data_IF_817900656773
#
_entry.id   IF_817900656773
#
_cell.length_a   1.000
_cell.length_b   1.000
_cell.length_c   1.000
_cell.angle_alpha   90.00
_cell.angle_beta   90.00
_cell.angle_gamma   90.00
#
_symmetry.space_group_name_H-M   'P 1'
#
loop_
_entity.id
_entity.type
_entity.pdbx_description
1 polymer ?
#
# COMPACT_ATOMS: atom_id res chain seq x y z
N UNK A 1 27.10 30.64 0.62
CA UNK A 1 25.83 30.09 -0.05
C UNK A 1 24.71 30.03 0.78
N UNK A 2 23.68 31.02 1.08
CA UNK A 2 22.60 30.99 1.64
C UNK A 2 21.50 30.15 1.25
N UNK A 3 21.66 28.58 1.98
CA UNK A 3 20.41 28.15 1.80
C UNK A 3 19.29 28.51 2.76
N UNK A 4 18.65 29.34 1.94
CA UNK A 4 17.10 29.86 2.33
C UNK A 4 16.53 28.79 2.86
N UNK A 5 15.85 29.41 3.56
CA UNK A 5 14.76 27.54 4.62
C UNK A 5 14.18 27.05 3.44
N UNK A 6 14.18 26.00 3.64
CA UNK A 6 13.06 24.72 2.47
C UNK A 6 11.68 25.04 2.71
N UNK A 7 11.82 25.44 1.22
CA UNK A 7 9.94 26.53 1.11
C UNK A 7 8.94 25.60 1.19
N UNK A 8 8.44 24.88 2.31
CA UNK A 8 7.23 23.72 2.45
C UNK A 8 6.28 25.19 2.95
N UNK A 9 5.01 25.52 2.13
CA UNK A 9 3.96 26.31 3.04
C UNK A 9 3.38 25.34 3.82
N UNK A 10 2.54 26.26 4.75
CA UNK A 10 2.30 25.78 6.13
C UNK A 10 1.82 24.51 5.80
N UNK A 11 0.44 24.13 5.05
CA UNK A 11 -0.38 23.45 4.53
C UNK A 11 0.17 21.92 4.21
N UNK A 12 1.97 22.13 3.74
CA UNK A 12 2.52 20.97 2.81
C UNK A 12 3.08 20.50 4.44
N UNK A 13 3.53 21.32 4.92
CA UNK A 13 4.56 20.78 6.51
C UNK A 13 3.86 20.60 7.27
N UNK A 14 2.29 20.31 7.19
CA UNK A 14 1.12 19.72 8.57
C UNK A 14 0.83 18.61 7.93
N UNK A 15 1.07 18.38 6.03
CA UNK A 15 0.42 16.94 5.94
C UNK A 15 1.99 16.28 5.87
N UNK A 16 2.88 16.53 5.87
CA UNK A 16 4.01 15.59 5.89
C UNK A 16 4.58 15.12 7.56
N UNK A 17 4.13 16.31 8.73
CA UNK A 17 3.71 16.21 9.90
C UNK A 17 2.87 15.10 10.31
N UNK A 18 1.39 15.08 9.79
CA UNK A 18 0.64 14.19 10.04
C UNK A 18 0.91 12.50 9.45
N UNK A 19 1.70 12.69 8.40
CA UNK A 19 2.36 11.40 7.85
C UNK A 19 3.42 11.00 8.83
N UNK A 20 3.71 11.22 9.81
CA UNK A 20 4.88 11.20 10.74
C UNK A 20 6.25 11.17 9.93
N UNK A 21 6.34 12.32 9.06
CA UNK A 21 7.68 12.96 8.37
C UNK A 21 7.80 14.02 8.90
N UNK A 22 9.33 13.94 9.77
CA UNK A 22 9.86 15.41 10.09
C UNK A 22 10.37 16.29 8.95
N UNK A 23 10.27 17.57 9.76
CA UNK A 23 10.74 18.72 8.67
C UNK A 23 11.61 19.42 9.00
N UNK A 24 12.66 19.68 9.05
CA UNK A 24 13.63 20.51 9.43
C UNK A 24 14.42 21.52 8.82
N UNK A 25 14.70 22.71 9.42
CA UNK A 25 15.94 23.83 8.79
C UNK A 25 17.43 23.10 8.44
N UNK A 26 18.34 23.82 7.64
CA UNK A 26 19.67 23.43 7.22
C UNK A 26 20.38 23.15 8.02
N UNK A 27 20.32 24.86 8.78
CA UNK A 27 21.03 25.34 10.10
C UNK A 27 20.83 24.34 11.25
N UNK A 28 19.78 23.18 11.86
CA UNK A 28 19.75 22.74 12.77
C UNK A 28 20.88 21.67 13.14
N UNK A 29 22.24 21.18 12.06
CA UNK A 29 23.01 20.51 11.84
C UNK A 29 23.98 20.63 12.81
N UNK A 30 23.68 21.54 13.86
CA UNK A 30 24.61 21.85 15.36
C UNK A 30 24.56 21.34 15.98
N UNK A 31 26.13 20.65 16.29
CA UNK A 31 25.81 19.26 17.55
C UNK A 31 25.57 17.93 16.85
N UNK A 32 26.55 17.67 16.25
CA UNK A 32 27.13 16.21 16.43
C UNK A 32 26.46 15.04 15.53
N UNK A 33 27.61 14.62 14.36
CA UNK A 33 27.11 13.27 13.66
C UNK A 33 26.15 13.22 12.57
N UNK A 34 25.20 14.54 12.09
CA UNK A 34 24.12 14.27 12.06
C UNK A 34 24.69 14.81 10.16
N UNK A 35 24.06 13.81 9.26
CA UNK A 35 24.62 13.55 7.73
C UNK A 35 23.83 14.26 6.86
N UNK A 36 23.91 15.28 6.13
CA UNK A 36 22.95 15.88 4.94
C UNK A 36 23.22 14.83 3.77
N UNK A 37 21.75 13.99 4.00
CA UNK A 37 21.40 13.33 2.68
C UNK A 37 20.95 14.42 1.17
N UNK A 38 21.50 14.13 0.00
CA UNK A 38 20.62 14.40 -1.36
C UNK A 38 20.43 13.04 -2.03
N UNK A 39 19.29 13.13 -1.76
CA UNK A 39 18.94 12.01 -2.86
C UNK A 39 17.50 12.20 -3.98
N UNK A 40 18.10 11.87 -5.17
CA UNK A 40 17.75 12.36 -6.23
C UNK A 40 16.91 11.61 -6.64
N UNK A 41 15.54 11.62 -6.72
CA UNK A 41 14.55 10.58 -7.66
C UNK A 41 13.91 11.04 -9.21
N UNK A 42 14.27 10.20 -10.01
CA UNK A 42 13.88 10.84 -11.80
C UNK A 42 12.74 9.69 -12.44
N UNK A 43 11.74 9.29 -11.73
CA UNK A 43 10.71 8.38 -12.00
C UNK A 43 11.42 6.84 -12.09
N UNK A 44 12.55 6.91 -12.73
CA UNK A 44 13.16 5.06 -12.72
C UNK A 44 14.68 5.22 -12.50
N UNK A 45 14.97 5.96 -11.59
CA UNK A 45 16.58 5.88 -11.21
C UNK A 45 16.45 6.99 -10.02
N UNK A 46 17.36 6.41 -8.37
CA UNK A 46 17.38 7.21 -7.44
C UNK A 46 19.01 6.96 -7.27
N UNK A 47 19.44 8.25 -6.97
CA UNK A 47 20.84 8.48 -6.71
C UNK A 47 20.58 9.35 -5.70
N UNK A 48 22.14 8.57 -4.82
CA UNK A 48 22.57 9.53 -3.40
C UNK A 48 23.71 10.42 -3.96
N UNK A 49 24.09 11.48 -4.21
CA UNK A 49 25.11 11.61 -3.88
C UNK A 49 26.39 11.69 -3.31
N UNK A 50 25.77 11.53 -1.83
CA UNK A 50 26.85 11.24 -1.05
C UNK A 50 25.96 10.83 0.51
N UNK A 51 26.40 9.50 1.05
CA UNK A 51 27.58 8.45 1.13
C UNK A 51 27.40 7.28 0.76
N UNK A 52 28.17 6.06 1.20
CA UNK A 52 29.18 5.09 0.10
C UNK A 52 28.55 4.40 -1.27
N UNK A 53 28.93 3.39 -2.34
CA UNK A 53 28.68 2.74 -2.75
C UNK A 53 27.33 1.81 -2.24
N UNK A 54 27.26 1.57 -1.40
CA UNK A 54 26.32 1.24 -0.74
C UNK A 54 24.56 1.74 -0.56
N UNK A 55 24.70 2.92 -0.60
CA UNK A 55 23.15 3.74 -0.64
C UNK A 55 22.86 3.77 -2.53
N UNK A 56 23.94 3.81 -2.93
CA UNK A 56 23.98 3.73 -4.91
C UNK A 56 23.19 2.23 -5.07
N UNK A 57 23.53 0.82 -4.21
CA UNK A 57 23.29 -0.41 -4.65
C UNK A 57 21.66 -0.39 -4.37
N UNK A 58 21.33 -0.24 -2.93
CA UNK A 58 19.44 -0.44 -2.51
C UNK A 58 19.07 0.51 -3.17
N UNK A 59 19.42 1.68 -3.96
CA UNK A 59 18.64 2.79 -4.39
C UNK A 59 18.08 2.05 -5.81
N UNK A 60 19.49 1.58 -6.60
CA UNK A 60 19.90 0.80 -7.82
C UNK A 60 18.72 -0.12 -7.85
N UNK A 61 18.31 -0.88 -7.04
CA UNK A 61 17.45 -2.17 -6.81
C UNK A 61 16.24 -1.30 -7.06
N UNK A 62 15.56 -0.34 -6.30
CA UNK A 62 14.46 0.13 -7.12
C UNK A 62 14.05 1.09 -8.15
N UNK A 63 15.22 0.92 -9.10
CA UNK A 63 15.37 1.63 -10.49
C UNK A 63 16.06 0.99 -11.49
N UNK A 64 16.37 -0.05 -11.62
CA UNK A 64 17.08 -1.00 -12.83
C UNK A 64 16.07 -1.80 -13.43
N UNK A 65 15.91 -1.75 -14.19
CA UNK A 65 15.47 -2.84 -15.51
C UNK A 65 16.59 -3.34 -16.28
N UNK A 66 16.65 -4.87 -15.46
CA UNK A 66 18.15 -5.56 -15.78
C UNK A 66 17.59 -7.56 -15.51
N UNK A 67 17.48 -8.37 -16.24
CA UNK A 67 17.18 -9.55 -16.74
C UNK A 67 18.08 -10.46 -15.01
N UNK A 68 16.75 -11.33 -14.86
CA UNK A 68 17.30 -12.69 -14.51
C UNK A 68 16.48 -12.42 -12.63
N UNK A 69 15.93 -13.69 -11.98
CA UNK A 69 15.52 -13.85 -11.45
C UNK A 69 15.75 -13.86 -9.79
N UNK A 70 17.09 -14.54 -10.14
CA UNK A 70 18.51 -15.28 -8.54
C UNK A 70 19.00 -14.62 -7.83
N UNK A 71 19.67 -13.35 -8.83
CA UNK A 71 20.25 -12.61 -8.16
C UNK A 71 19.99 -11.66 -6.95
N UNK A 72 18.25 -11.02 -7.32
CA UNK A 72 17.58 -10.01 -6.88
C UNK A 72 17.42 -10.49 -5.75
N UNK A 73 16.70 -11.83 -4.99
CA UNK A 73 16.35 -12.13 -3.96
C UNK A 73 17.47 -12.06 -3.01
N UNK A 74 18.97 -12.53 -3.20
CA UNK A 74 19.92 -12.77 -2.70
C UNK A 74 19.94 -11.16 -1.79
N UNK A 75 20.27 -10.02 -2.90
CA UNK A 75 20.45 -8.91 -2.48
C UNK A 75 19.40 -8.06 -1.89
N UNK A 76 18.48 -8.12 -2.18
CA UNK A 76 17.03 -7.63 -1.51
C UNK A 76 17.30 -8.22 0.16
N UNK A 77 17.32 -9.02 0.11
CA UNK A 77 17.60 -10.10 2.24
C UNK A 77 18.76 -9.95 2.51
N UNK A 78 20.00 -9.48 1.35
CA UNK A 78 20.88 -9.29 2.25
C UNK A 78 21.45 -7.93 3.17
N UNK A 79 20.61 -7.08 2.10
CA UNK A 79 20.27 -5.31 2.33
C UNK A 79 19.39 -5.64 3.37
N UNK A 80 19.12 -6.69 4.34
CA UNK A 80 18.66 -6.57 5.11
C UNK A 80 19.07 -6.76 6.75
N UNK A 81 20.49 -7.71 6.68
CA UNK A 81 21.03 -7.61 7.35
C UNK A 81 22.36 -7.32 8.28
N UNK A 82 22.67 -6.04 7.86
CA UNK A 82 23.49 -5.01 8.91
C UNK A 82 23.66 -4.01 7.73
N UNK A 83 23.29 -2.68 8.71
CA UNK A 83 23.76 -1.80 8.45
C UNK A 83 22.36 -0.52 7.55
N UNK A 84 21.92 -1.41 6.92
CA UNK A 84 20.90 -0.94 5.78
C UNK A 84 19.53 -1.20 6.18
N UNK A 85 19.04 -1.37 6.84
CA UNK A 85 17.86 -0.71 7.36
C UNK A 85 18.07 0.84 7.72
N UNK A 86 18.65 1.30 7.76
CA UNK A 86 18.65 2.92 8.09
C UNK A 86 18.62 3.43 6.86
N UNK A 87 19.28 2.79 5.74
CA UNK A 87 19.56 3.77 4.79
C UNK A 87 17.80 3.48 3.99
N UNK A 88 17.12 2.11 3.77
CA UNK A 88 15.92 1.86 3.40
C UNK A 88 15.03 2.62 3.88
N UNK A 89 15.20 2.91 5.36
CA UNK A 89 14.27 3.79 5.82
C UNK A 89 14.14 5.48 5.21
N UNK A 90 15.56 5.94 5.21
CA UNK A 90 15.77 7.47 4.85
C UNK A 90 15.44 7.55 3.47
N UNK A 91 15.36 6.10 2.65
CA UNK A 91 15.09 6.52 1.12
C UNK A 91 13.41 6.37 0.79
N UNK A 92 12.96 5.46 2.04
CA UNK A 92 11.51 5.24 1.85
C UNK A 92 10.57 6.98 2.54
N UNK A 93 11.31 7.16 3.46
CA UNK A 93 11.12 8.74 4.32
C UNK A 93 11.32 9.91 2.80
N UNK A 94 12.40 10.19 1.98
CA UNK A 94 12.14 11.01 0.97
C UNK A 94 11.23 10.89 -0.40
N UNK A 95 10.82 9.22 -0.98
CA UNK A 95 9.74 8.89 -1.65
C UNK A 95 8.78 9.14 -0.74
N UNK A 96 8.43 9.07 0.22
CA UNK A 96 6.99 8.87 0.83
C UNK A 96 6.89 10.72 1.11
N UNK A 97 7.64 11.85 1.29
CA UNK A 97 7.72 12.61 1.16
C UNK A 97 7.38 13.91 -0.49
N UNK A 98 8.21 13.40 -1.55
CA UNK A 98 8.05 13.53 -2.60
C UNK A 98 6.48 13.10 -3.16
N UNK A 99 6.36 11.75 -2.63
CA UNK A 99 4.41 11.14 -2.75
C UNK A 99 3.77 12.12 -2.13
N UNK A 100 3.73 12.56 -1.07
CA UNK A 100 3.04 13.83 -0.26
C UNK A 100 2.45 15.26 -0.77
N UNK A 101 3.69 15.77 -1.46
CA UNK A 101 4.11 16.74 -2.19
C UNK A 101 3.71 16.34 -3.99
N UNK A 102 3.12 15.54 -4.40
CA UNK A 102 2.71 15.72 -5.58
C UNK A 102 4.08 15.51 -6.77
N UNK A 103 5.10 15.39 -6.22
CA UNK A 103 6.60 15.53 -7.27
C UNK A 103 7.10 14.15 -7.50
N UNK A 104 6.53 13.67 -8.70
CA UNK A 104 7.27 12.30 -9.68
C UNK A 104 8.97 12.12 -9.63
N UNK A 105 9.15 13.44 -9.77
CA UNK A 105 10.80 13.14 -9.68
C UNK A 105 11.60 14.95 -9.00
N UNK A 106 12.22 14.86 -8.86
CA UNK A 106 12.88 15.49 -8.00
C UNK A 106 14.22 15.09 -6.77
N UNK A 107 14.83 16.25 -6.27
CA UNK A 107 15.81 15.69 -5.26
C UNK A 107 14.96 16.11 -3.96
N UNK A 108 15.37 15.27 -2.83
CA UNK A 108 15.29 15.23 -1.34
C UNK A 108 16.46 15.53 -1.03
N UNK A 109 16.78 16.75 0.07
CA UNK A 109 17.28 16.78 1.04
C UNK A 109 16.80 15.97 2.42
N UNK A 110 17.82 15.93 3.10
CA UNK A 110 17.46 14.99 3.94
C UNK A 110 18.60 14.74 5.44
N UNK A 111 18.12 15.54 6.58
CA UNK A 111 19.11 15.27 7.57
C UNK A 111 18.88 13.73 8.10
N UNK A 112 20.34 12.79 8.31
CA UNK A 112 20.23 11.61 8.86
C UNK A 112 20.24 11.81 10.26
N UNK A 113 19.28 12.23 10.61
CA UNK A 113 18.66 12.47 12.18
C UNK A 113 17.82 11.74 12.82
N UNK A 114 17.44 11.56 14.17
CA UNK A 114 16.50 11.16 14.57
C UNK A 114 16.01 9.17 14.26
N UNK A 115 14.90 8.71 13.77
CA UNK A 115 14.59 7.16 13.39
C UNK A 115 14.13 7.38 12.10
N UNK A 116 14.02 8.11 11.37
CA UNK A 116 13.67 8.53 10.30
C UNK A 116 14.27 9.25 8.96
N UNK A 117 14.86 10.26 9.79
CA UNK A 117 15.57 11.26 9.16
C UNK A 117 14.47 12.70 9.20
N UNK A 118 15.27 13.83 8.77
CA UNK A 118 14.37 15.06 8.86
C UNK A 118 14.43 15.42 7.36
N UNK A 119 13.15 15.39 6.40
CA UNK A 119 12.92 15.98 5.24
C UNK A 119 13.74 17.83 5.47
N UNK A 120 14.65 18.80 4.68
CA UNK A 120 15.75 20.06 4.79
C UNK A 120 14.77 20.27 3.81
N UNK A 121 14.40 19.63 2.52
CA UNK A 121 13.86 20.47 0.96
C UNK A 121 13.62 19.44 0.06
N UNK A 122 12.55 19.89 -0.31
CA UNK A 122 12.55 19.13 -1.69
C UNK A 122 12.47 20.10 -2.97
N UNK A 123 13.33 19.56 -3.71
CA UNK A 123 13.37 20.36 -5.16
C UNK A 123 12.83 19.67 -6.07
N UNK A 124 12.21 20.40 -7.44
CA UNK A 124 12.29 20.40 -9.09
C UNK A 124 13.70 19.07 -9.15
N UNK A 125 13.33 18.22 -10.62
CA UNK A 125 14.54 17.77 -10.79
C UNK A 125 15.24 18.74 -11.43
N UNK A 126 16.77 19.71 -11.64
CA UNK A 126 17.16 19.87 -11.96
C UNK A 126 16.84 19.33 -13.48
N UNK A 127 16.86 20.84 -14.38
CA UNK A 127 16.56 20.84 -16.17
C UNK A 127 18.15 20.02 -16.78
N UNK A 128 18.59 19.52 -16.71
CA UNK A 128 19.74 18.98 -17.37
C UNK A 128 19.90 20.04 -18.45
N UNK A 129 20.53 20.98 -18.67
CA UNK A 129 20.76 21.41 -19.83
C UNK A 129 21.49 20.81 -20.23
N UNK A 130 22.24 21.07 -21.94
CA UNK A 130 22.23 20.12 -23.17
C UNK A 130 23.75 20.75 -23.34
N UNK A 131 24.55 20.36 -22.02
CA UNK A 131 25.78 19.81 -22.69
C UNK A 131 26.69 19.39 -20.98
N UNK A 132 26.49 18.08 -21.29
CA UNK A 132 27.48 17.17 -22.22
C UNK A 132 27.33 15.58 -22.30
N UNK A 133 25.69 15.50 -23.15
CA UNK A 133 25.35 13.98 -23.20
C UNK A 133 24.05 13.44 -23.80
N UNK A 134 23.60 13.47 -24.73
CA UNK A 134 22.55 13.95 -25.82
C UNK A 134 21.35 12.83 -25.52
N UNK A 135 20.48 13.68 -24.88
CA UNK A 135 18.84 12.95 -25.63
C UNK A 135 18.12 14.02 -25.83
N UNK A 136 17.56 14.36 -26.64
CA UNK A 136 16.48 15.26 -27.17
C UNK A 136 15.41 15.25 -26.59
N UNK A 137 14.62 16.69 -26.59
CA UNK A 137 13.88 16.92 -25.85
C UNK A 137 12.35 16.54 -26.51
N UNK A 138 11.18 15.88 -25.90
CA UNK A 138 9.76 15.67 -26.43
C UNK A 138 9.20 17.02 -25.61
N UNK A 139 9.42 17.92 -26.99
CA UNK A 139 7.74 18.63 -26.90
C UNK A 139 6.63 17.86 -27.26
N UNK A 140 5.62 18.37 -26.55
CA UNK A 140 3.98 17.71 -27.42
C UNK A 140 4.04 16.78 -27.77
N UNK A 141 3.38 15.36 -27.34
CA UNK A 141 2.75 14.48 -28.00
C UNK A 141 2.38 13.67 -27.16
N UNK A 142 1.73 12.99 -27.19
CA UNK A 142 1.17 11.56 -26.52
C UNK A 142 2.20 10.76 -25.81
N UNK A 143 1.92 10.69 -24.49
CA UNK A 143 2.10 9.90 -23.30
C UNK A 143 2.50 8.61 -24.05
N UNK A 144 3.67 8.25 -23.76
CA UNK A 144 3.70 6.73 -24.33
C UNK A 144 3.20 5.86 -23.50
N UNK A 145 2.90 4.52 -23.63
CA UNK A 145 2.25 3.75 -22.94
C UNK A 145 3.44 3.37 -21.98
N UNK A 146 3.53 2.97 -20.82
CA UNK A 146 4.43 2.60 -19.84
C UNK A 146 4.79 1.26 -20.63
N UNK A 147 6.55 1.61 -21.04
CA UNK A 147 7.47 0.25 -21.35
C UNK A 147 7.25 -0.11 -20.05
N UNK A 148 7.18 -1.24 -19.83
CA UNK A 148 7.42 -1.52 -18.53
C UNK A 148 6.63 -3.37 -17.80
N UNK A 149 6.57 -3.43 -19.43
CA UNK A 149 5.84 -4.87 -19.11
C UNK A 149 7.27 -5.81 -19.04
N UNK A 150 7.12 -6.46 -17.90
CA UNK A 150 8.32 -8.07 -17.86
C UNK A 150 7.52 -8.82 -18.50
N UNK A 151 8.44 -9.78 -18.93
CA UNK A 151 8.03 -10.93 -19.74
C UNK A 151 6.55 -11.89 -19.49
N UNK A 152 6.21 -11.81 -18.12
CA UNK A 152 5.11 -11.90 -17.80
C UNK A 152 3.91 -11.53 -17.82
N UNK A 153 3.73 -10.18 -18.35
CA UNK A 153 2.15 -9.75 -18.55
C UNK A 153 2.02 -8.97 -16.92
N UNK A 154 0.97 -8.54 -16.97
CA UNK A 154 0.14 -7.76 -15.48
C UNK A 154 -0.73 -9.11 -15.03
N UNK A 155 0.07 -9.08 -13.77
CA UNK A 155 -0.56 -9.85 -12.88
C UNK A 155 -1.02 -9.50 -11.22
N UNK A 156 -2.45 -10.10 -10.87
CA UNK A 156 -2.39 -9.78 -9.47
C UNK A 156 -2.23 -10.85 -8.34
N UNK A 157 -1.39 -10.38 -7.23
CA UNK A 157 -1.73 -11.24 -5.99
C UNK A 157 -2.35 -10.83 -4.74
N UNK A 158 -2.19 -11.56 -3.38
CA UNK A 158 -2.01 -10.52 -2.67
C UNK A 158 -1.48 -11.30 -1.03
N UNK A 159 -1.60 -10.59 -0.28
CA UNK A 159 -1.55 -10.98 1.15
C UNK A 159 -2.52 -10.50 2.02
N UNK A 160 -3.36 -11.46 2.44
CA UNK A 160 -4.29 -11.40 3.48
C UNK A 160 -5.03 -12.07 5.07
N UNK A 161 -4.40 -10.69 5.47
CA UNK A 161 -4.38 -10.83 6.75
C UNK A 161 -5.89 -11.13 7.84
N UNK A 162 -5.58 -12.20 8.94
CA UNK A 162 -6.74 -11.86 9.88
C UNK A 162 -6.49 -12.57 10.61
N UNK A 163 -7.59 -12.73 12.06
CA UNK A 163 -7.45 -13.23 13.73
C UNK A 163 -8.15 -14.24 13.84
N UNK A 164 -7.99 -15.14 14.85
CA UNK A 164 -8.65 -16.13 15.27
C UNK A 164 -8.69 -15.66 17.02
N UNK A 165 -10.28 -15.63 17.38
CA UNK A 165 -9.88 -15.70 18.73
C UNK A 165 -10.96 -16.89 19.35
N UNK A 166 -10.65 -17.32 20.69
CA UNK A 166 -11.26 -18.12 21.58
C UNK A 166 -12.70 -17.19 21.73
N UNK A 167 -13.76 -18.38 22.37
CA UNK A 167 -14.74 -17.38 22.99
C UNK A 167 -14.53 -16.55 24.63
N UNK A 168 -13.34 -16.37 25.05
CA UNK A 168 -12.87 -15.17 26.02
C UNK A 168 -12.48 -14.44 25.36
N UNK A 169 -12.10 -14.15 24.00
CA UNK A 169 -11.79 -13.01 23.08
C UNK A 169 -10.05 -13.09 23.28
N UNK A 170 -9.92 -13.84 23.08
CA UNK A 170 -8.17 -14.59 23.33
C UNK A 170 -7.97 -14.38 22.06
N UNK A 171 -6.56 -13.63 21.89
CA UNK A 171 -5.87 -14.09 20.35
C UNK A 171 -5.61 -15.67 20.59
N UNK A 172 -6.09 -16.36 19.54
CA UNK A 172 -5.39 -17.69 19.32
C UNK A 172 -4.00 -17.96 18.56
N UNK A 173 -2.75 -17.79 18.57
CA UNK A 173 -1.88 -17.48 17.56
C UNK A 173 -1.73 -18.65 16.73
N UNK A 174 -2.28 -17.57 15.24
CA UNK A 174 -1.94 -18.86 13.78
C UNK A 174 -0.98 -19.77 13.86
N UNK A 175 0.45 -19.29 14.65
CA UNK A 175 1.30 -20.18 14.79
C UNK A 175 1.26 -21.65 14.84
N UNK A 176 -0.09 -21.56 15.60
CA UNK A 176 -0.47 -23.21 16.41
C UNK A 176 -1.18 -24.06 15.31
N UNK A 177 -1.35 -23.13 14.61
CA UNK A 177 -2.76 -23.49 13.92
C UNK A 177 -1.92 -23.92 12.24
N UNK A 178 -1.49 -22.98 11.72
CA UNK A 178 -1.07 -23.16 9.93
C UNK A 178 0.54 -22.84 10.17
N UNK A 179 1.19 -23.38 9.53
CA UNK A 179 3.03 -23.19 8.85
C UNK A 179 3.36 -21.85 8.81
N UNK A 180 4.35 -21.21 8.98
CA UNK A 180 5.14 -20.15 8.92
C UNK A 180 4.80 -19.64 6.87
N UNK A 181 5.18 -20.59 6.05
CA UNK A 181 4.81 -20.41 4.76
C UNK A 181 3.92 -20.93 4.38
N UNK A 182 3.80 -20.82 3.01
CA UNK A 182 2.68 -21.61 1.98
C UNK A 182 0.93 -20.53 1.74
N UNK A 183 0.33 -21.33 1.05
CA UNK A 183 -0.89 -20.84 0.33
C UNK A 183 -1.84 -19.84 1.83
N UNK A 184 -2.10 -20.86 2.91
CA UNK A 184 -2.22 -20.61 4.23
C UNK A 184 -1.31 -20.74 5.11
N UNK A 185 -1.24 -19.40 6.06
CA UNK A 185 0.37 -19.78 6.77
C UNK A 185 0.01 -18.03 7.69
N UNK A 186 1.13 -17.81 8.29
CA UNK A 186 1.34 -16.91 9.03
C UNK A 186 2.49 -15.69 8.63
N UNK A 187 1.70 -14.23 8.90
CA UNK A 187 2.36 -13.17 8.57
C UNK A 187 3.85 -13.50 10.03
N UNK A 188 4.69 -12.24 9.75
CA UNK A 188 5.97 -11.84 9.97
C UNK A 188 6.00 -11.53 11.73
N UNK A 189 4.80 -11.02 11.96
CA UNK A 189 4.72 -10.16 13.06
C UNK A 189 4.69 -11.17 14.22
N UNK A 190 5.82 -11.23 15.39
CA UNK A 190 6.09 -11.83 16.45
C UNK A 190 5.45 -11.25 17.64
N UNK A 191 4.80 -11.66 18.51
CA UNK A 191 4.24 -11.51 19.73
C UNK A 191 4.87 -12.17 21.18
N UNK A 192 5.60 -11.79 22.00
CA UNK A 192 6.14 -12.65 23.16
C UNK A 192 4.74 -12.98 23.95
N UNK A 193 4.07 -14.17 24.27
CA UNK A 193 3.33 -14.62 25.40
C UNK A 193 3.71 -14.77 26.64
N UNK A 194 2.55 -14.87 27.20
CA UNK A 194 2.82 -15.26 29.55
C UNK A 194 4.44 -16.02 29.44
N UNK A 195 4.38 -17.18 28.80
CA UNK A 195 5.06 -17.76 29.16
C UNK A 195 6.79 -17.23 28.38
N UNK A 196 6.96 -15.94 27.71
CA UNK A 196 7.76 -15.75 27.00
C UNK A 196 7.87 -16.09 26.03
N UNK A 197 7.65 -17.16 25.29
CA UNK A 197 7.39 -17.86 24.20
C UNK A 197 7.11 -16.83 22.74
N UNK A 198 7.98 -17.61 22.03
CA UNK A 198 7.60 -15.99 20.97
C UNK A 198 6.73 -16.54 20.15
N UNK A 199 5.47 -15.88 19.39
CA UNK A 199 4.25 -16.43 18.77
C UNK A 199 3.74 -15.90 17.30
N UNK A 200 3.62 -16.29 16.45
CA UNK A 200 2.76 -15.28 14.84
C UNK A 200 1.55 -15.20 15.49
N UNK A 201 0.97 -14.05 15.96
CA UNK A 201 -0.99 -14.48 16.18
C UNK A 201 -1.46 -14.35 15.00
N UNK A 202 -1.17 -13.48 13.90
CA UNK A 202 -1.78 -12.80 12.48
C UNK A 202 -1.82 -14.25 11.47
N UNK A 203 -3.10 -14.77 11.46
CA UNK A 203 -3.02 -15.87 10.12
C UNK A 203 -3.18 -15.05 8.71
N UNK A 204 -2.48 -15.71 7.76
CA UNK A 204 -2.40 -14.85 5.88
C UNK A 204 -2.29 -15.80 4.99
N UNK A 205 -3.65 -15.55 4.51
CA UNK A 205 -3.62 -16.05 3.00
C UNK A 205 -2.83 -15.57 1.71
N UNK A 206 -2.50 -16.52 1.08
CA UNK A 206 -1.23 -16.11 -0.14
C UNK A 206 -2.11 -16.48 -1.37
N UNK A 207 -3.18 -16.24 -2.27
CA UNK A 207 -3.19 -16.53 -3.43
C UNK A 207 -2.21 -16.62 -4.15
N UNK A 208 -2.08 -17.60 -5.71
CA UNK A 208 -1.43 -17.77 -6.35
C UNK A 208 -1.73 -16.11 -7.09
N UNK A 209 -0.93 -15.61 -7.82
CA UNK A 209 -0.93 -14.76 -8.95
C UNK A 209 -1.51 -14.92 -9.88
N UNK A 210 -2.40 -14.12 -10.29
CA UNK A 210 -3.93 -14.38 -11.35
C UNK A 210 -3.55 -13.39 -12.28
N UNK A 211 -3.69 -13.36 -13.38
CA UNK A 211 -3.91 -12.41 -14.24
C UNK A 211 -5.16 -11.50 -14.53
N UNK A 212 -6.33 -12.25 -13.50
CA UNK A 212 -7.79 -11.22 -13.08
C UNK A 212 -7.59 -11.05 -11.98
N UNK A 213 -7.90 -9.89 -11.07
CA UNK A 213 -7.95 -9.69 -9.95
C UNK A 213 -9.32 -10.39 -8.91
N UNK A 214 -10.21 -10.56 -9.47
CA UNK A 214 -11.76 -11.52 -8.98
C UNK A 214 -10.96 -13.06 -9.03
N UNK A 215 -10.33 -13.47 -9.75
CA UNK A 215 -9.45 -14.84 -9.60
C UNK A 215 -9.12 -14.88 -8.22
N UNK A 216 -8.04 -14.08 -7.64
CA UNK A 216 -7.39 -13.58 -7.08
C UNK A 216 -8.27 -14.23 -5.24
N UNK A 217 -9.18 -13.38 -5.88
CA UNK A 217 -10.62 -13.33 -4.61
C UNK A 217 -11.32 -14.80 -4.39
N UNK A 218 -11.97 -15.27 -5.79
CA UNK A 218 -12.56 -16.62 -5.48
C UNK A 218 -10.81 -17.73 -5.20
N UNK A 219 -10.15 -17.71 -5.61
CA UNK A 219 -8.98 -18.57 -4.55
C UNK A 219 -8.85 -18.11 -3.20
N UNK A 220 -9.14 -16.81 -2.64
CA UNK A 220 -8.70 -16.53 -1.53
C UNK A 220 -10.15 -17.46 -0.54
N UNK A 221 -11.05 -17.21 -1.39
CA UNK A 221 -12.49 -17.85 -0.99
C UNK A 221 -11.96 -19.13 -0.51
N UNK A 222 -11.91 -20.11 -1.66
CA UNK A 222 -10.95 -21.29 -1.22
C UNK A 222 -10.39 -22.06 -0.34
N UNK A 223 -9.05 -20.67 -0.46
CA UNK A 223 -8.00 -21.11 0.68
C UNK A 223 -8.88 -20.74 2.34
N UNK A 224 -9.43 -19.70 2.45
CA UNK A 224 -10.10 -19.43 3.57
C UNK A 224 -10.77 -20.63 3.99
N UNK A 225 -11.94 -21.50 3.30
CA UNK A 225 -12.30 -22.76 3.63
C UNK A 225 -11.97 -23.48 3.93
N UNK A 226 -10.39 -23.81 3.56
CA UNK A 226 -9.54 -25.21 4.09
C UNK A 226 -8.99 -24.40 5.54
N UNK A 227 -8.96 -22.96 5.03
CA UNK A 227 -7.93 -22.74 6.81
C UNK A 227 -9.28 -23.36 7.91
N UNK A 228 -10.15 -22.32 7.76
CA UNK A 228 -11.31 -22.90 8.53
C UNK A 228 -11.47 -24.57 9.13
N UNK A 229 -11.79 -25.22 7.67
CA UNK A 229 -11.38 -26.66 7.94
C UNK A 229 -10.51 -27.30 9.11
N UNK A 230 -9.29 -26.71 8.69
CA UNK A 230 -7.96 -26.66 10.09
C UNK A 230 -8.70 -26.16 11.28
N UNK A 231 -8.88 -24.87 11.39
CA UNK A 231 -9.19 -24.35 12.46
C UNK A 231 -10.39 -25.22 13.77
N UNK A 232 -11.14 -25.38 12.85
CA UNK A 232 -12.41 -26.30 13.55
C UNK A 232 -11.84 -27.92 13.92
N UNK A 233 -11.13 -27.93 12.98
CA UNK A 233 -10.44 -29.48 13.49
C UNK A 233 -9.59 -29.36 14.70
N UNK A 234 -8.88 -28.82 14.68
CA UNK A 234 -7.45 -28.22 15.41
C UNK A 234 -8.43 -27.71 16.89
N UNK A 235 -8.85 -27.02 17.37
CA UNK A 235 -9.40 -26.32 18.56
C UNK A 235 -10.57 -27.29 19.02
N UNK A 236 -11.14 -27.39 18.03
CA UNK A 236 -12.66 -28.05 18.91
C UNK A 236 -13.24 -27.67 19.85
N UNK A 237 -13.37 -26.68 19.54
CA UNK A 237 -14.18 -25.24 20.31
C UNK A 237 -14.75 -24.46 19.81
N UNK A 238 -15.44 -23.45 20.15
CA UNK A 238 -16.05 -22.52 19.75
C UNK A 238 -15.09 -21.19 19.68
N UNK A 239 -14.79 -20.58 18.57
CA UNK A 239 -13.99 -19.70 18.14
C UNK A 239 -14.62 -18.32 17.18
N UNK A 240 -14.32 -17.57 17.17
CA UNK A 240 -14.69 -16.43 15.67
C UNK A 240 -13.12 -15.97 15.20
N UNK A 241 -13.64 -15.26 13.65
CA UNK A 241 -12.52 -14.38 13.19
C UNK A 241 -12.46 -13.53 12.86
N UNK A 242 -11.59 -12.89 13.33
CA UNK A 242 -11.79 -11.12 13.25
C UNK A 242 -10.44 -11.10 12.22
N UNK A 243 -11.07 -9.55 11.40
CA UNK A 243 -10.58 -8.83 10.37
C UNK A 243 -10.42 -7.17 10.51
N UNK A 244 -10.42 -6.34 9.64
CA UNK A 244 -10.18 -5.19 10.08
C UNK A 244 -8.98 -4.66 9.95
N UNK A 245 -9.50 -3.03 10.43
CA UNK A 245 -8.22 -2.32 11.29
C UNK A 245 -7.37 -2.91 12.13
N UNK A 246 -8.11 -3.18 13.26
CA UNK A 246 -7.04 -2.90 14.45
C UNK A 246 -8.37 -4.06 15.42
N UNK A 247 -8.46 -5.16 15.06
CA UNK A 247 -9.66 -6.01 15.32
C UNK A 247 -9.57 -6.89 17.08
N UNK A 248 -8.05 -6.37 17.46
CA UNK A 248 -7.98 -6.54 18.65
C UNK A 248 -6.52 -5.52 19.03
N UNK A 249 -7.04 -4.89 20.43
CA UNK A 249 -6.05 -4.00 20.61
C UNK A 249 -4.07 -3.91 20.91
N UNK A 250 -3.49 -3.79 19.72
CA UNK A 250 -2.05 -4.33 19.45
C UNK A 250 -1.63 -4.42 17.99
N UNK A 251 -2.46 -4.95 17.43
CA UNK A 251 -1.96 -5.83 15.93
C UNK A 251 -3.11 -4.80 14.85
N UNK A 252 -1.94 -4.04 13.72
CA UNK A 252 -2.79 -3.76 12.53
C UNK A 252 -2.66 -4.37 11.73
N UNK A 253 -3.74 -5.09 11.04
CA UNK A 253 -4.19 -6.17 9.64
C UNK A 253 -4.24 -5.57 8.22
N UNK A 254 -3.53 -5.83 6.92
CA UNK A 254 -3.31 -5.40 5.99
C UNK A 254 -4.47 -6.13 5.30
N UNK A 255 -4.58 -5.50 4.21
CA UNK A 255 -5.44 -6.30 2.35
C UNK A 255 -4.28 -5.61 1.71
N UNK A 256 -3.18 -7.08 1.96
CA UNK A 256 -1.99 -6.34 0.74
C UNK A 256 -2.13 -6.62 -0.81
N UNK A 257 -2.00 -5.86 -1.71
CA UNK A 257 -2.20 -5.90 -3.06
C UNK A 257 -1.14 -6.18 -3.47
N UNK A 258 -0.82 -7.14 -4.48
CA UNK A 258 0.36 -7.25 -5.08
C UNK A 258 -0.07 -6.76 -6.43
N UNK A 259 1.13 -6.48 -7.21
CA UNK A 259 0.51 -6.00 -8.87
C UNK A 259 2.32 -6.09 -9.76
N UNK A 260 2.34 -7.59 -10.19
CA UNK A 260 3.20 -7.90 -10.66
C UNK A 260 3.16 -6.88 -12.77
N UNK A 261 4.31 -7.19 -13.16
CA UNK A 261 4.22 -6.54 -14.31
C UNK A 261 4.48 -4.98 -14.72
N UNK A 262 4.74 -4.36 -13.46
CA UNK A 262 4.03 -2.72 -13.87
C UNK A 262 5.01 -2.07 -12.61
N UNK A 263 5.81 -1.12 -12.20
CA UNK A 263 6.63 -0.34 -11.41
C UNK A 263 5.62 -0.05 -10.72
N UNK A 264 5.85 0.46 -9.42
CA UNK A 264 5.41 1.52 -8.41
C UNK A 264 5.76 2.79 -8.94
N UNK A 265 4.87 3.75 -9.12
CA UNK A 265 5.31 5.22 -9.40
C UNK A 265 4.08 5.97 -8.51
N UNK A 266 4.35 7.31 -8.07
CA UNK A 266 3.95 8.39 -7.25
C UNK A 266 2.70 8.56 -8.32
N UNK A 267 2.72 8.62 -9.33
CA UNK A 267 1.18 8.58 -9.92
C UNK A 267 0.11 7.46 -9.79
N UNK A 268 0.94 6.18 -9.89
CA UNK A 268 0.14 4.97 -10.03
C UNK A 268 -0.38 4.82 -8.41
N UNK A 269 0.70 5.26 -7.31
CA UNK A 269 0.11 5.36 -5.80
C UNK A 269 -0.86 6.53 -5.84
N UNK A 270 -0.64 7.91 -6.09
CA UNK A 270 -1.78 8.92 -6.35
C UNK A 270 -3.13 8.16 -6.60
N UNK A 271 -3.10 7.35 -7.74
CA UNK A 271 -4.60 7.12 -8.03
C UNK A 271 -4.93 6.08 -7.26
N UNK A 272 -4.13 4.77 -6.71
CA UNK A 272 -4.66 3.66 -5.99
C UNK A 272 -5.22 4.32 -4.58
N UNK A 273 -4.16 5.30 -3.90
CA UNK A 273 -4.64 5.69 -2.90
C UNK A 273 -6.17 6.79 -2.77
N UNK A 274 -6.49 7.71 -4.22
CA UNK A 274 -7.55 8.47 -4.32
C UNK A 274 -8.59 7.36 -4.61
N UNK A 275 -8.96 6.23 -5.17
CA UNK A 275 -9.96 5.64 -5.72
C UNK A 275 -9.61 4.19 -5.31
N UNK A 276 -9.06 3.87 -4.31
CA UNK A 276 -9.15 2.88 -3.66
C UNK A 276 -9.21 2.77 -2.10
N UNK A 277 -7.87 3.48 -1.84
CA UNK A 277 -7.85 3.49 -0.23
C UNK A 277 -8.68 4.81 -0.01
N UNK A 278 -9.05 5.61 0.06
CA UNK A 278 -9.83 7.09 0.04
C UNK A 278 -11.91 6.13 0.07
N UNK A 279 -12.40 5.98 -0.48
CA UNK A 279 -13.40 5.12 -0.50
C UNK A 279 -13.46 4.25 0.65
N UNK A 280 -12.32 3.13 1.13
CA UNK A 280 -12.01 2.15 2.35
C UNK A 280 -12.03 2.67 3.45
N UNK A 281 -11.63 4.12 3.42
CA UNK A 281 -11.38 4.91 4.63
C UNK A 281 -13.12 5.02 5.23
N UNK A 282 -13.89 5.47 4.65
CA UNK A 282 -15.22 5.79 4.79
C UNK A 282 -16.10 4.44 5.31
N UNK A 283 -15.63 3.38 4.71
CA UNK A 283 -16.15 2.71 5.56
C UNK A 283 -15.25 1.61 7.24
N UNK A 284 -14.03 1.99 7.37
CA UNK A 284 -13.60 1.74 8.24
C UNK A 284 -13.98 2.15 9.18
N UNK A 285 -13.91 1.33 10.23
CA UNK A 285 -13.89 1.41 11.93
C UNK A 285 -13.07 2.26 12.54
N UNK A 286 -13.40 3.37 12.65
CA UNK A 286 -12.66 4.92 13.60
C UNK A 286 -11.56 4.17 14.27
N UNK A 287 -11.83 2.95 15.21
CA UNK A 287 -10.34 2.02 16.06
C UNK A 287 -9.38 2.23 14.54
N UNK A 288 -9.28 1.65 13.45
CA UNK A 288 -8.49 1.42 12.28
C UNK A 288 -7.53 3.01 12.03
N UNK A 289 -7.84 4.21 12.63
CA UNK A 289 -7.21 5.52 12.79
C UNK A 289 -5.82 4.97 13.19
N UNK A 290 -5.70 4.25 14.02
CA UNK A 290 -4.45 4.21 15.10
C UNK A 290 -3.40 3.27 14.35
N UNK A 291 -3.80 2.26 13.28
CA UNK A 291 -2.79 2.39 12.39
C UNK A 291 -1.62 2.86 11.88
N UNK A 292 -2.14 4.20 11.48
CA UNK A 292 -1.64 5.23 10.86
C UNK A 292 -0.91 6.03 11.75
N UNK A 293 0.27 7.10 11.34
CA UNK A 293 1.13 6.86 9.97
C UNK A 293 1.58 5.03 9.79
N UNK A 294 1.85 4.83 10.83
CA UNK A 294 3.00 3.27 10.78
C UNK A 294 2.83 2.53 10.20
N UNK A 295 1.54 2.21 9.56
CA UNK A 295 0.93 1.17 9.05
C UNK A 295 -0.19 1.31 7.98
N UNK A 296 -0.71 1.20 6.75
CA UNK A 296 -1.85 1.68 5.86
C UNK A 296 -1.57 3.38 5.73
N UNK A 297 -0.25 4.12 5.61
CA UNK A 297 -0.05 5.11 5.50
C UNK A 297 -0.40 5.10 3.81
N UNK A 298 -0.95 6.68 3.35
CA UNK A 298 -0.68 6.98 2.15
C UNK A 298 0.34 7.21 1.31
N UNK A 299 0.77 6.39 0.15
CA UNK A 299 1.35 5.93 -0.68
C UNK A 299 2.32 4.40 -0.09
N UNK A 300 1.83 3.82 1.07
CA UNK A 300 2.65 2.75 1.52
C UNK A 300 2.54 1.34 0.45
N UNK A 301 3.72 1.32 0.15
CA UNK A 301 4.58 0.69 -1.54
C UNK A 301 5.68 -0.48 -0.78
N UNK A 302 5.64 -1.83 -1.12
CA UNK A 302 6.90 -2.43 -0.32
C UNK A 302 7.21 -3.50 -2.34
N UNK A 303 8.95 -2.78 -2.83
CA UNK A 303 8.85 -4.06 -3.73
C UNK A 303 8.92 -5.25 -3.70
N UNK A 304 8.65 -5.98 -4.68
CA UNK A 304 9.17 -7.35 -4.78
C UNK A 304 10.21 -7.52 -5.84
N UNK A 305 10.51 -9.25 -5.22
CA UNK A 305 11.73 -9.53 -6.01
C UNK A 305 11.45 -9.99 -7.46
N UNK A 306 10.21 -10.76 -7.44
CA UNK A 306 9.65 -10.93 -8.87
C UNK A 306 9.46 -9.71 -9.69
N UNK A 307 9.24 -8.71 -9.56
CA UNK A 307 9.16 -7.79 -10.25
C UNK A 307 8.22 -7.07 -9.93
N UNK A 308 7.27 -5.91 -9.98
CA UNK A 308 5.98 -5.25 -9.08
C UNK A 308 6.12 -4.61 -8.16
N UNK A 309 5.07 -4.79 -7.20
CA UNK A 309 4.95 -3.89 -5.82
C UNK A 309 3.88 -4.88 -4.92
N UNK A 310 3.94 -4.31 -3.57
CA UNK A 310 2.86 -4.43 -3.07
C UNK A 310 2.36 -3.28 -2.29
N UNK A 311 1.20 -3.34 -2.80
CA UNK A 311 0.89 -2.05 -1.91
C UNK A 311 -0.12 -1.88 -0.42
N UNK A 312 0.36 -1.49 0.37
CA UNK A 312 -0.01 -1.92 1.91
C UNK A 312 -0.49 -0.66 2.68
N UNK A 313 -1.74 0.38 2.00
CA UNK A 313 -2.30 1.64 2.46
C UNK A 313 -3.65 0.94 2.81
N UNK A 314 -4.06 -0.59 2.30
CA UNK A 314 -5.87 -1.06 2.58
C UNK A 314 -6.09 -1.29 4.14
N UNK A 315 -6.68 -1.62 5.10
CA UNK A 315 -6.55 -2.05 6.31
C UNK A 315 -7.27 -3.65 5.79
N UNK A 316 -7.43 -4.75 6.47
CA UNK A 316 -7.53 -5.82 6.15
C UNK A 316 -9.32 -5.91 5.85
N UNK A 317 -9.53 -5.84 4.38
CA UNK A 317 -10.53 -6.04 3.71
C UNK A 317 -11.68 -7.22 3.46
N UNK A 318 -10.70 -7.98 4.38
CA UNK A 318 -11.61 -9.36 4.73
C UNK A 318 -12.82 -9.58 5.66
N UNK A 319 -12.80 -8.37 6.34
CA UNK A 319 -14.26 -8.22 7.41
C UNK A 319 -15.68 -8.84 5.96
N UNK A 320 -15.38 -8.60 5.07
CA UNK A 320 -16.66 -8.63 4.26
C UNK A 320 -16.26 -8.93 2.59
N UNK A 321 -16.83 -10.36 2.25
CA UNK A 321 -16.06 -10.84 0.51
C UNK A 321 -16.68 -9.86 -0.45
N UNK A 322 -17.61 -8.97 -0.34
CA UNK A 322 -17.99 -7.95 -1.45
C UNK A 322 -17.19 -6.63 -1.05
N UNK A 323 -16.85 -6.35 -0.12
CA UNK A 323 -15.66 -5.28 -0.09
C UNK A 323 -14.18 -5.90 -0.66
N UNK A 324 -13.94 -7.00 -0.36
CA UNK A 324 -12.44 -7.38 -0.57
C UNK A 324 -12.59 -7.56 -2.03
N UNK A 325 -13.61 -8.14 -2.66
CA UNK A 325 -14.00 -8.36 -4.18
C UNK A 325 -13.46 -6.44 -4.44
N UNK A 326 -14.77 -5.82 -3.94
CA UNK A 326 -14.42 -4.53 -4.69
C UNK A 326 -13.52 -3.65 -4.89
N UNK A 327 -12.23 -4.33 -3.75
CA UNK A 327 -11.30 -3.63 -3.47
C UNK A 327 -10.26 -3.80 -4.94
N UNK A 328 -10.14 -4.85 -5.15
CA UNK A 328 -9.39 -5.77 -5.96
C UNK A 328 -10.41 -5.23 -7.52
N UNK A 329 -11.37 -4.86 -7.68
CA UNK A 329 -11.48 -4.48 -8.84
C UNK A 329 -11.14 -3.14 -9.17
N UNK A 330 -11.38 -2.62 -8.38
CA UNK A 330 -11.17 -1.18 -8.11
C UNK A 330 -9.41 -0.38 -8.23
N UNK A 331 -8.90 -2.10 -8.29
CA UNK A 331 -7.36 -1.58 -7.87
C UNK A 331 -7.34 -1.81 -9.37
N UNK A 332 -7.59 -3.31 -10.21
CA UNK A 332 -7.09 -3.57 -11.18
C UNK A 332 -7.85 -2.63 -12.22
N UNK A 333 -8.95 -1.59 -12.31
CA UNK A 333 -9.36 -0.63 -12.75
C UNK A 333 -8.71 0.48 -12.57
N UNK A 334 -8.16 0.41 -11.60
CA UNK A 334 -7.04 1.63 -11.58
C UNK A 334 -5.80 1.50 -12.37
N UNK A 335 -5.28 0.34 -12.36
CA UNK A 335 -3.99 -0.13 -12.79
C UNK A 335 -4.10 -0.49 -14.14
N UNK A 336 -4.95 -0.62 -14.60
CA UNK A 336 -5.29 -0.50 -16.22
C UNK A 336 -5.64 0.72 -17.10
N UNK A 337 -6.35 1.08 -16.24
CA UNK A 337 -6.15 2.79 -17.09
C UNK A 337 -5.95 3.86 -16.40
N UNK A 338 -4.81 3.81 -16.07
CA UNK A 338 -3.48 4.55 -14.88
C UNK A 338 -2.71 5.69 -16.05
N UNK A 339 -3.09 5.64 -17.19
CA UNK A 339 -2.39 6.40 -17.70
C UNK A 339 -3.80 7.36 -18.44
N UNK A 340 -5.17 7.11 -17.64
CA UNK A 340 -5.81 8.44 -18.03
C UNK A 340 -6.83 8.79 -17.26
N UNK A 341 -6.34 8.23 -15.72
CA UNK A 341 -6.91 8.74 -14.61
C UNK A 341 -5.96 9.69 -13.89
N UNK A 342 -6.75 10.78 -13.44
CA UNK A 342 -6.12 12.43 -13.15
C UNK A 342 -5.39 11.42 -11.77
N UNK A 343 -3.63 12.01 -11.63
CA UNK A 343 -2.48 11.52 -11.00
C UNK A 343 -2.02 12.72 -9.91
N UNK A 344 -3.48 14.04 -9.99
CA UNK A 344 -2.89 15.02 -9.04
C UNK A 344 -2.63 14.79 -7.78
N UNK A 345 -1.55 15.72 -6.72
CA UNK A 345 -1.54 15.59 -5.40
C UNK A 345 -2.95 15.48 -4.37
N UNK A 346 -3.29 14.38 -3.76
CA UNK A 346 -4.09 14.67 -2.64
C UNK A 346 -4.73 16.28 -2.23
N UNK A 347 -5.28 16.72 -1.60
CA UNK A 347 -5.27 18.35 -1.29
C UNK A 347 -4.79 18.02 0.21
N UNK A 348 -3.84 18.58 0.78
CA UNK A 348 -3.44 18.49 2.42
C UNK A 348 -4.44 18.28 3.50
N UNK A 349 -5.48 18.99 3.11
CA UNK A 349 -6.72 19.24 4.08
C UNK A 349 -6.74 17.48 3.88
N UNK A 350 -7.26 16.74 3.12
CA UNK A 350 -7.49 14.91 2.69
C UNK A 350 -6.32 14.39 3.08
N UNK A 351 -4.97 14.86 3.12
CA UNK A 351 -3.90 14.09 3.51
C UNK A 351 -4.32 14.23 5.02
N UNK A 352 -4.12 15.19 5.93
CA UNK A 352 -4.12 15.52 7.14
C UNK A 352 -5.96 14.33 7.28
N UNK A 353 -6.76 14.79 6.78
CA UNK A 353 -7.72 14.30 7.45
C UNK A 353 -8.10 12.96 7.47
N UNK A 354 -7.21 11.70 6.54
CA UNK A 354 -7.05 10.64 6.58
C UNK A 354 -5.93 10.26 7.34
N UNK A 355 -5.08 10.92 8.14
CA UNK A 355 -4.32 10.56 9.26
C UNK A 355 -4.99 11.05 10.91
N UNK A 356 -5.98 12.32 11.11
CA UNK A 356 -6.37 12.04 11.95
C UNK A 356 -7.63 11.49 11.98
N UNK A 357 -8.21 10.93 11.28
CA UNK A 357 -9.44 10.27 10.73
C UNK A 357 -11.09 10.92 10.59
N UNK A 358 -10.78 12.00 10.03
CA UNK A 358 -11.75 13.15 10.01
C UNK A 358 -12.19 12.74 8.65
N UNK A 359 -13.67 11.90 8.58
CA UNK A 359 -14.42 11.64 7.70
C UNK A 359 -15.34 12.89 6.94
N UNK A 360 -15.37 13.82 7.32
CA UNK A 360 -15.89 15.45 6.74
C UNK A 360 -15.22 15.55 5.68
N UNK A 361 -13.59 15.86 5.85
CA UNK A 361 -12.59 16.11 5.00
C UNK A 361 -12.78 15.09 3.51
N UNK A 362 -12.34 13.64 3.97
CA UNK A 362 -12.02 12.49 3.52
C UNK A 362 -13.21 11.86 2.61
N UNK A 363 -14.41 11.90 2.90
CA UNK A 363 -15.47 11.04 2.36
C UNK A 363 -15.91 11.74 1.52
N UNK A 364 -15.80 13.54 1.43
CA UNK A 364 -16.27 13.94 0.23
C UNK A 364 -15.46 13.98 -1.13
N UNK A 365 -14.13 13.69 -0.80
CA UNK A 365 -13.10 13.31 -1.71
C UNK A 365 -13.26 12.18 -2.20
N UNK A 366 -13.41 11.50 -1.51
CA UNK A 366 -13.63 9.62 -1.68
C UNK A 366 -14.82 9.56 -2.72
N UNK A 367 -16.05 10.13 -2.25
CA UNK A 367 -17.07 10.18 -3.02
C UNK A 367 -17.10 10.77 -4.66
N UNK A 368 -16.03 11.82 -4.60
CA UNK A 368 -16.10 12.47 -5.79
C UNK A 368 -14.85 11.76 -6.93
N UNK A 369 -13.74 10.87 -5.80
CA UNK A 369 -13.09 10.22 -6.88
C UNK A 369 -13.85 8.93 -7.28
N UNK A 370 -14.75 8.43 -6.62
CA UNK A 370 -15.76 7.32 -7.34
C UNK A 370 -16.30 7.77 -8.30
N UNK A 371 -16.74 8.92 -8.50
CA UNK A 371 -17.69 9.40 -9.25
C UNK A 371 -17.14 9.51 -11.06
N UNK A 372 -15.33 9.94 -10.35
CA UNK A 372 -14.19 10.56 -11.98
C UNK A 372 -13.80 8.93 -12.36
N UNK A 373 -13.87 7.95 -11.69
CA UNK A 373 -13.22 6.89 -12.01
C UNK A 373 -14.93 5.51 -12.51
N UNK A 374 -15.72 6.47 -12.55
CA UNK A 374 -16.88 5.73 -13.15
C UNK A 374 -17.21 6.41 -14.33
N UNK A 375 -17.15 7.49 -14.41
CA UNK A 375 -17.01 7.95 -15.52
C UNK A 375 -15.70 7.75 -16.64
N UNK A 376 -14.73 7.42 -16.38
CA UNK A 376 -13.21 7.41 -16.82
C UNK A 376 -13.80 5.38 -17.40
N UNK A 377 -14.78 4.52 -16.53
CA UNK A 377 -14.96 3.31 -16.74
C UNK A 377 -15.93 3.16 -17.83
N UNK A 378 -16.91 3.70 -17.38
CA UNK A 378 -17.83 3.98 -18.82
C UNK A 378 -17.74 4.28 -20.17
N UNK A 379 -16.32 5.49 -19.98
CA UNK A 379 -15.79 5.82 -21.34
C UNK A 379 -14.75 4.28 -22.16
N UNK A 380 -14.54 3.90 -21.30
CA UNK A 380 -13.19 2.86 -21.54
C UNK A 380 -12.06 3.75 -21.39
N UNK A 381 -11.86 4.77 -20.63
CA UNK A 381 -10.18 5.65 -20.85
C UNK A 381 -9.17 4.62 -20.47
N UNK A 382 -8.23 4.96 -20.89
CA UNK A 382 -6.93 4.04 -21.24
C UNK A 382 -6.98 2.78 -21.83
N UNK A 383 -8.21 2.68 -22.69
CA UNK A 383 -8.39 1.04 -23.59
C UNK A 383 -8.62 0.08 -22.50
N UNK A 384 -9.20 0.28 -21.09
CA UNK A 384 -9.50 -0.59 -20.18
C UNK A 384 -10.44 -1.94 -20.73
N UNK A 385 -9.58 -3.04 -20.84
CA UNK A 385 -11.18 -4.24 -21.24
C UNK A 385 -12.55 -4.18 -20.43
N UNK A 386 -13.38 -5.01 -21.11
CA UNK A 386 -14.67 -4.84 -20.59
C UNK A 386 -15.01 -5.61 -19.47
N UNK A 387 -14.55 -6.40 -18.99
CA UNK A 387 -14.62 -7.03 -17.66
C UNK A 387 -14.08 -6.36 -16.95
N UNK A 388 -12.83 -5.95 -16.32
CA UNK A 388 -12.35 -5.07 -15.60
C UNK A 388 -12.92 -4.07 -15.17
N UNK A 389 -13.38 -3.13 -16.42
CA UNK A 389 -14.36 -1.91 -16.84
C UNK A 389 -15.72 -2.41 -15.56
N UNK A 390 -16.54 -2.99 -15.95
CA UNK A 390 -17.61 -4.18 -15.40
C UNK A 390 -17.73 -4.09 -14.04
N UNK A 391 -16.48 -4.82 -13.29
CA UNK A 391 -16.63 -5.33 -12.42
C UNK A 391 -16.22 -3.58 -11.31
N UNK A 392 -15.21 -3.37 -12.36
CA UNK A 392 -14.92 -1.50 -11.30
C UNK A 392 -16.11 -0.85 -11.23
N UNK A 393 -17.22 -0.89 -12.06
CA UNK A 393 -18.28 -0.15 -12.18
C UNK A 393 -19.34 -0.84 -10.82
N UNK A 394 -19.45 -2.33 -10.89
CA UNK A 394 -19.95 -3.02 -10.06
C UNK A 394 -19.72 -2.93 -8.65
N UNK A 395 -18.01 -2.53 -7.97
CA UNK A 395 -17.25 -2.25 -7.11
C UNK A 395 -17.87 -0.79 -6.73
N UNK A 396 -18.00 -0.02 -7.78
CA UNK A 396 -18.43 1.46 -7.29
C UNK A 396 -19.64 1.64 -6.84
N UNK A 397 -20.79 0.71 -7.45
CA UNK A 397 -22.05 0.47 -6.81
C UNK A 397 -22.29 0.46 -5.44
N UNK A 398 -21.37 -0.98 -4.93
CA UNK A 398 -21.11 -0.98 -3.44
C UNK A 398 -21.11 -0.45 -2.99
N UNK A 399 -20.02 -0.18 -2.84
CA UNK A 399 -19.17 1.04 -1.85
C UNK A 399 -19.90 2.49 -2.03
N UNK A 400 -20.70 3.25 -3.41
CA UNK A 400 -21.47 4.55 -2.92
C UNK A 400 -22.42 3.49 -1.89
N UNK A 401 -23.22 2.67 -2.25
CA UNK A 401 -24.76 2.24 -1.77
C UNK A 401 -24.19 2.18 -0.02
N UNK A 402 -23.29 1.58 0.19
CA UNK A 402 -22.65 1.55 1.82
C UNK A 402 -21.68 2.78 2.46
N UNK A 403 -21.55 3.97 1.60
CA UNK A 403 -20.87 5.04 1.85
C UNK A 403 -22.34 5.98 2.34
N UNK A 404 -23.31 5.85 1.30
CA UNK A 404 -24.43 6.68 1.72
C UNK A 404 -25.51 6.19 2.41
N UNK A 405 -25.85 4.96 2.98
CA UNK A 405 -26.28 4.29 4.19
C UNK A 405 -25.22 4.56 5.21
N UNK A 406 -24.13 5.20 5.45
CA UNK A 406 -23.36 5.63 6.77
C UNK A 406 -22.99 4.18 7.04
N UNK A 407 -22.45 3.07 6.07
CA UNK A 407 -21.94 1.93 6.94
C UNK A 407 -20.85 1.83 7.16
N UNK A 408 -20.21 0.93 7.80
CA UNK A 408 -19.20 0.75 8.40
C UNK A 408 -18.71 -0.58 9.00
N UNK A 409 -17.71 -1.41 8.74
CA UNK A 409 -17.85 -2.34 9.71
C UNK A 409 -17.33 -2.30 11.28
N UNK A 410 -17.38 -2.96 11.67
CA UNK A 410 -16.86 -3.27 13.28
C UNK A 410 -16.12 -4.22 13.44
N UNK A 411 -14.74 -3.83 14.37
CA UNK A 411 -13.98 -4.72 14.71
C UNK A 411 -14.04 -5.86 15.26
N UNK A 412 -15.12 -5.83 15.81
CA UNK A 412 -15.89 -6.78 16.46
C UNK A 412 -16.96 -7.95 16.27
N UNK A 413 -16.59 -7.69 14.76
CA UNK A 413 -17.94 -8.51 13.84
C UNK A 413 -16.94 -9.75 13.80
N UNK A 414 -17.58 -10.87 13.79
CA UNK A 414 -17.26 -12.35 13.03
C UNK A 414 -17.15 -12.26 11.96
N UNK A 415 -16.35 -12.43 10.85
CA UNK A 415 -15.99 -12.63 9.90
C UNK A 415 -16.85 -13.50 9.40
N UNK A 416 -17.17 -14.93 9.81
CA UNK A 416 -17.08 -15.99 9.00
C UNK A 416 -19.17 -15.94 9.21
N UNK A 417 -19.61 -15.05 9.84
CA UNK A 417 -20.85 -14.49 9.70
C UNK A 417 -20.98 -14.21 8.38
N UNK A 418 -19.84 -12.82 8.11
CA UNK A 418 -20.30 -12.36 6.45
C UNK A 418 -20.01 -13.10 5.60
N UNK A 419 -19.44 -14.07 5.91
CA UNK A 419 -18.45 -15.02 4.60
C UNK A 419 -19.99 -16.32 4.83
N UNK A 420 -21.07 -16.07 5.00
CA UNK A 420 -22.06 -17.02 5.42
C UNK A 420 -21.52 -18.08 5.78
N UNK A 421 -21.34 -18.23 6.86
CA UNK A 421 -21.05 -19.49 7.88
C UNK A 421 -20.16 -20.55 7.08
N UNK A 422 -20.11 -20.98 5.65
CA UNK A 422 -19.73 -22.21 5.16
C UNK A 422 -18.84 -21.12 4.12
N UNK A 423 -17.60 -20.80 4.30
CA UNK A 423 -16.45 -20.24 3.12
C UNK A 423 -16.13 -20.75 1.82
N UNK A 424 -16.65 -22.71 2.43
CA UNK A 424 -16.34 -23.05 1.07
C UNK A 424 -17.31 -23.81 -0.08
N UNK A 425 -18.56 -23.21 0.44
CA UNK A 425 -19.73 -23.36 -1.02
C UNK A 425 -19.77 -22.49 -1.56
N UNK A 426 -20.23 -22.43 -2.63
CA UNK A 426 -20.82 -21.71 -3.81
C UNK A 426 -20.54 -20.50 -3.86
N UNK A 427 -19.42 -19.50 -3.75
CA UNK A 427 -19.40 -18.18 -3.94
C UNK A 427 -20.36 -17.57 -4.87
N UNK A 428 -21.33 -17.32 -4.23
CA UNK A 428 -22.89 -16.68 -4.56
C UNK A 428 -22.11 -15.18 -5.11
N UNK A 429 -21.22 -14.30 -5.09
CA UNK A 429 -21.00 -13.23 -5.40
C UNK A 429 -21.80 -12.16 -4.36
N UNK A 430 -22.16 -10.69 -5.05
CA UNK A 430 -22.72 -9.63 -4.69
C UNK A 430 -24.37 -10.19 -3.74
N UNK A 431 -24.76 -11.21 -4.02
CA UNK A 431 -26.12 -11.66 -3.82
C UNK A 431 -26.49 -11.66 -2.50
N UNK A 432 -25.87 -11.94 -1.73
CA UNK A 432 -25.72 -11.80 -0.15
C UNK A 432 -26.00 -10.51 0.38
N UNK A 433 -25.53 -9.45 0.06
CA UNK A 433 -25.53 -8.02 0.63
C UNK A 433 -25.51 -6.81 -0.45
N UNK A 434 -26.82 -6.30 -0.66
CA UNK A 434 -27.46 -5.35 -0.92
C UNK A 434 -28.36 -4.74 -0.07
#
# INVERSE_FOLDING_TARGET
MTLNDGAFRPAERAALAAAGIEVGAAGSAAAGTARLLRIVLDGRTVACAEPPAFYRRLLEAFTRDAPGEGARAADVDRLRRGGDRRAARLALTAWRAMYLLGRDAGEVLLLDAGRSGRIVAVRPAAKVGPTGGTVPPSAGGTVPAPAGAGEGGLRFGADLEWLIVDAGGGIVPASLLFPEAGPIGTDRQVVRGRSGRAHRPIAELRPAPQDRADAVVREAASLFGQAIAVVRRRLRRPFAVRAGARPTGGLSLGTHLHVSGIRPEHRLLRALDRYVALPFFCLEDPAGRRRRPRYGGLGDVRLKAHGGFEYRTLPSLFVDPALLRAAFALAEAVVRSQAALPADPLPPAVVRGYYAGEDLVVCPEARAALRRLQAALRRRDGGIPEAPAEAGLRAIAVLQARMDAGWRWREADDVLAMWGGDPSGPWTGFAGVV
#
